data_IF_071242825887
#
_entry.id   IF_071242825887
#
_cell.length_a   1.000
_cell.length_b   1.000
_cell.length_c   1.000
_cell.angle_alpha   90.00
_cell.angle_beta   90.00
_cell.angle_gamma   90.00
#
_symmetry.space_group_name_H-M   'P 1'
#
loop_
_entity.id
_entity.type
_entity.pdbx_description
1 polymer ?
#
# COMPACT_ATOMS: atom_id res chain seq x y z
N UNK A 1 -0.72 20.00 12.80
CA UNK A 1 0.27 19.76 13.62
C UNK A 1 1.15 18.39 12.59
N UNK A 2 2.20 18.44 12.18
CA UNK A 2 2.77 17.18 11.73
C UNK A 2 3.05 16.17 12.72
N UNK A 3 2.54 15.00 12.43
CA UNK A 3 3.05 13.80 13.29
C UNK A 3 4.39 13.30 13.23
N UNK A 4 5.62 12.65 14.01
CA UNK A 4 6.61 12.15 13.58
C UNK A 4 6.12 10.91 12.29
N UNK A 5 7.63 10.68 12.19
CA UNK A 5 7.58 9.80 10.74
C UNK A 5 6.80 8.16 11.22
N UNK A 6 7.75 8.18 12.82
CA UNK A 6 7.46 6.77 13.68
C UNK A 6 5.53 7.18 13.39
N UNK A 7 5.02 7.66 14.09
CA UNK A 7 3.42 7.73 14.09
C UNK A 7 2.85 7.87 12.71
N UNK A 8 3.42 8.61 11.55
CA UNK A 8 2.87 8.34 10.63
C UNK A 8 2.77 6.72 10.25
N UNK A 9 4.09 6.50 10.10
CA UNK A 9 4.08 4.71 9.83
C UNK A 9 3.08 3.89 10.69
N UNK A 10 3.25 4.19 12.03
CA UNK A 10 2.16 3.16 12.95
C UNK A 10 0.68 3.47 12.03
N UNK A 11 0.36 4.50 11.85
CA UNK A 11 -1.22 4.52 11.20
C UNK A 11 -1.32 4.24 10.33
N UNK A 12 -0.22 4.22 9.16
CA UNK A 12 -0.29 2.93 7.82
C UNK A 12 -0.61 2.27 8.32
N UNK A 13 0.31 1.21 9.21
CA UNK A 13 0.95 0.00 9.58
C UNK A 13 -0.96 -0.86 9.95
N UNK A 14 -0.99 0.17 10.83
CA UNK A 14 -2.42 -0.11 11.51
C UNK A 14 -3.99 -0.33 10.73
N UNK A 15 -3.74 1.04 9.64
CA UNK A 15 -4.93 0.95 8.77
C UNK A 15 -5.14 -0.76 8.48
N UNK A 16 -6.60 -0.96 8.18
CA UNK A 16 -7.15 -1.92 7.87
C UNK A 16 -6.41 -2.26 6.55
N UNK A 17 -6.76 -1.21 5.38
CA UNK A 17 -6.43 -0.88 4.00
C UNK A 17 -6.15 0.45 4.08
N UNK A 18 -5.41 0.49 2.58
CA UNK A 18 -5.24 1.63 1.78
C UNK A 18 -5.50 2.08 0.42
N UNK A 19 -5.21 3.40 0.18
CA UNK A 19 -5.76 3.43 -1.44
C UNK A 19 -4.57 4.03 -1.81
N UNK A 20 -4.48 3.14 -2.87
CA UNK A 20 -3.50 3.43 -3.84
C UNK A 20 -3.59 4.08 -5.05
N UNK A 21 -2.87 5.44 -5.54
CA UNK A 21 -3.36 6.12 -6.77
C UNK A 21 -2.32 5.43 -7.96
N UNK A 22 -2.32 5.11 -8.90
CA UNK A 22 -1.55 4.80 -10.20
C UNK A 22 -1.88 5.63 -11.50
N UNK A 23 -1.17 5.96 -12.54
CA UNK A 23 -1.31 6.50 -13.81
C UNK A 23 -0.75 5.53 -14.55
N UNK A 24 -1.76 5.60 -16.42
CA UNK A 24 -1.03 4.33 -16.97
C UNK A 24 -0.31 5.51 -17.83
N UNK A 25 0.53 4.88 -19.38
CA UNK A 25 1.12 5.28 -20.01
C UNK A 25 0.43 6.92 -20.97
N UNK A 26 -0.97 6.87 -20.69
CA UNK A 26 -0.99 8.50 -20.85
C UNK A 26 -1.70 9.45 -19.81
N UNK A 27 -1.35 9.19 -19.11
CA UNK A 27 -1.20 10.06 -17.60
C UNK A 27 -2.94 9.60 -16.91
N UNK A 28 -3.49 8.70 -17.57
CA UNK A 28 -4.78 8.80 -16.72
C UNK A 28 -4.49 7.81 -15.29
N UNK A 29 -5.00 8.91 -14.33
CA UNK A 29 -5.05 7.66 -12.98
C UNK A 29 -6.12 7.09 -12.80
N UNK A 30 -5.67 6.10 -11.79
CA UNK A 30 -6.50 4.68 -11.34
C UNK A 30 -6.61 5.06 -9.44
N UNK A 31 -7.81 5.17 -8.75
CA UNK A 31 -7.32 4.52 -7.17
C UNK A 31 -8.01 3.06 -6.89
N UNK A 32 -7.26 2.32 -6.53
CA UNK A 32 -7.91 1.33 -5.68
C UNK A 32 -7.69 1.17 -4.39
N UNK A 33 -8.77 0.50 -3.39
CA UNK A 33 -7.98 -0.45 -2.38
C UNK A 33 -7.12 -1.45 -2.37
N UNK A 34 -6.33 -1.44 -1.51
CA UNK A 34 -5.52 -3.18 -1.70
C UNK A 34 -4.71 -3.24 0.09
N UNK A 35 -4.76 -4.26 0.16
CA UNK A 35 -4.61 -4.97 1.47
C UNK A 35 -3.09 -4.97 1.95
N UNK A 36 -2.41 -4.70 2.62
CA UNK A 36 -1.14 -3.76 2.52
C UNK A 36 -0.39 -4.39 3.98
N UNK A 37 0.98 -3.94 3.54
CA UNK A 37 1.70 -4.17 5.36
C UNK A 37 2.63 -3.59 5.13
N UNK A 38 3.13 -2.70 6.15
CA UNK A 38 4.56 -2.26 6.81
C UNK A 38 5.57 -3.32 7.16
N UNK A 39 6.52 -2.40 6.12
CA UNK A 39 7.78 -3.35 6.96
C UNK A 39 9.03 -2.10 7.10
N UNK A 40 9.68 -2.31 7.77
CA UNK A 40 11.03 -1.42 7.71
C UNK A 40 11.16 0.01 6.95
N UNK A 41 9.89 0.10 6.92
CA UNK A 41 9.70 1.85 6.66
C UNK A 41 8.88 1.99 5.45
N UNK A 42 8.69 1.04 4.87
CA UNK A 42 8.51 0.48 2.93
C UNK A 42 6.56 -0.22 3.41
N UNK A 43 6.10 0.43 1.96
CA UNK A 43 4.55 -0.44 1.58
C UNK A 43 4.68 -1.39 1.22
N UNK A 44 4.03 -2.43 1.61
CA UNK A 44 4.05 -3.46 0.38
C UNK A 44 2.72 -3.99 0.26
N UNK A 45 2.25 -4.73 -0.79
CA UNK A 45 1.12 -4.98 -1.21
C UNK A 45 1.34 -6.08 -2.32
N UNK A 46 0.21 -7.00 -2.10
CA UNK A 46 0.24 -8.15 -3.43
C UNK A 46 -1.17 -7.71 -4.69
N UNK A 47 -0.72 -8.41 -5.72
CA UNK A 47 -1.09 -7.49 -7.22
C UNK A 47 -1.43 -9.01 -8.12
N UNK A 48 -2.07 -9.44 -8.59
CA UNK A 48 -2.63 -10.13 -9.48
C UNK A 48 -1.53 -9.63 -10.45
N UNK A 49 -1.04 -10.39 -11.54
CA UNK A 49 -0.17 -10.32 -12.32
C UNK A 49 -0.94 -9.49 -13.66
N UNK A 50 -2.55 -9.45 -14.02
CA UNK A 50 -2.82 -9.22 -14.52
C UNK A 50 -4.00 -7.39 -14.43
N UNK A 51 -3.37 -7.27 -13.70
CA UNK A 51 -4.09 -6.22 -12.98
C UNK A 51 -3.68 -5.01 -13.42
N UNK A 52 -4.74 -4.23 -13.58
CA UNK A 52 -4.36 -2.75 -14.52
C UNK A 52 -3.08 -1.46 -13.76
N UNK A 53 -3.38 -1.69 -12.36
CA UNK A 53 -2.38 -1.49 -11.42
C UNK A 53 -1.12 -1.80 -11.93
N UNK A 54 -0.43 -3.14 -11.85
CA UNK A 54 0.25 -3.53 -12.06
C UNK A 54 0.96 -2.76 -13.44
N UNK A 55 0.16 -2.98 -14.67
CA UNK A 55 0.63 -2.56 -15.94
C UNK A 55 0.92 -1.00 -15.49
N UNK A 56 0.13 -0.44 -14.71
CA UNK A 56 0.28 1.28 -14.74
C UNK A 56 2.14 1.81 -13.93
N UNK A 57 2.44 0.50 -12.54
CA UNK A 57 3.64 0.46 -12.61
C UNK A 57 5.04 0.33 -13.17
N UNK A 58 4.14 -0.65 -14.23
CA UNK A 58 5.32 -1.09 -15.26
C UNK A 58 5.78 0.00 -15.69
N UNK A 59 4.79 1.22 -16.52
CA UNK A 59 4.83 2.36 -16.86
C UNK A 59 5.42 3.40 -16.35
N UNK A 60 4.76 3.43 -15.05
CA UNK A 60 5.00 4.81 -14.40
C UNK A 60 5.47 4.17 -12.57
N UNK A 61 6.50 4.64 -12.40
CA UNK A 61 6.80 3.71 -10.78
C UNK A 61 6.21 4.78 -9.79
N UNK A 62 5.93 5.87 -10.08
CA UNK A 62 5.39 6.93 -9.19
C UNK A 62 3.59 6.64 -8.89
N UNK A 63 3.65 6.28 -7.17
CA UNK A 63 2.44 6.22 -6.50
C UNK A 63 2.43 7.10 -5.60
N UNK A 64 1.21 7.17 -5.38
CA UNK A 64 0.78 7.92 -4.42
C UNK A 64 -0.34 6.54 -3.09
N UNK A 65 -0.21 6.89 -2.10
CA UNK A 65 -1.19 6.56 -1.15
C UNK A 65 -1.93 7.15 0.32
N UNK A 66 -3.13 6.56 0.47
CA UNK A 66 -3.81 7.01 1.74
C UNK A 66 -3.98 6.27 2.76
N UNK A 67 -4.09 6.45 4.28
CA UNK A 67 -4.68 5.45 4.67
C UNK A 67 -5.60 7.10 5.64
N UNK A 68 -7.13 6.47 5.86
CA UNK A 68 -7.68 7.24 6.86
C UNK A 68 -8.38 6.67 6.90
N UNK A 69 -9.01 7.46 8.57
CA UNK A 69 -9.98 7.21 9.54
C UNK A 69 -10.85 8.78 9.36
N UNK A 70 -12.18 7.99 9.08
CA UNK A 70 -13.38 9.47 8.52
C UNK A 70 -14.42 9.38 9.34
N UNK A 71 -14.87 10.09 9.97
CA UNK A 71 -16.61 9.70 10.08
C UNK A 71 -17.29 11.03 10.24
N UNK A 72 -18.81 10.85 9.99
CA UNK A 72 -19.84 11.45 9.45
C UNK A 72 -19.57 12.95 10.64
N UNK A 73 -18.95 12.69 11.74
CA UNK A 73 -19.71 13.85 12.97
C UNK A 73 -18.15 14.24 12.89
N UNK A 74 -17.13 14.51 12.00
CA UNK A 74 -15.46 15.41 11.47
C UNK A 74 -15.34 15.45 13.44
N UNK A 75 -15.26 14.35 14.17
CA UNK A 75 -14.74 13.97 15.23
C UNK A 75 -13.51 13.21 15.14
N UNK A 76 -12.19 13.35 15.58
CA UNK A 76 -11.09 12.36 15.25
C UNK A 76 -11.01 11.83 14.67
N UNK A 77 -10.86 12.14 13.10
CA UNK A 77 -10.57 11.82 11.85
C UNK A 77 -9.62 12.39 11.60
N UNK A 78 -9.31 11.92 10.16
CA UNK A 78 -7.86 12.22 9.28
C UNK A 78 -7.41 11.53 8.62
N UNK A 79 -6.35 11.57 8.46
CA UNK A 79 -5.21 10.45 7.87
C UNK A 79 -3.62 10.62 7.28
N UNK A 80 -3.03 10.20 6.78
CA UNK A 80 -1.87 9.52 6.17
C UNK A 80 -1.38 9.49 4.86
N UNK A 81 -1.00 10.83 4.04
CA UNK A 81 -0.63 10.37 2.84
C UNK A 81 0.45 10.24 2.29
N UNK A 82 1.25 9.40 1.23
CA UNK A 82 2.39 9.36 0.63
C UNK A 82 2.53 9.43 -0.37
N UNK A 83 3.57 9.86 -0.89
CA UNK A 83 4.16 9.83 -2.45
C UNK A 83 5.27 9.11 -2.46
N UNK A 84 5.76 8.02 -3.65
CA UNK A 84 6.59 7.25 -3.70
C UNK A 84 6.64 6.65 -4.77
N UNK A 85 7.84 5.49 -4.88
CA UNK A 85 8.26 4.78 -5.78
C UNK A 85 8.23 3.47 -5.53
N UNK A 86 7.56 2.91 -7.05
CA UNK A 86 7.25 1.13 -6.66
C UNK A 86 8.52 0.65 -7.32
N UNK A 87 8.55 -0.46 -6.24
CA UNK A 87 9.22 -1.21 -7.17
C UNK A 87 8.68 -3.04 -8.07
N UNK A 88 8.13 -3.24 -8.35
CA UNK A 88 7.92 -5.03 -8.32
C UNK A 88 8.67 -5.93 -8.40
N UNK A 89 8.17 -6.62 -7.67
CA UNK A 89 9.12 -8.05 -6.46
C UNK A 89 8.06 -9.49 -7.09
N UNK A 90 8.96 -10.22 -7.69
CA UNK A 90 8.21 -11.92 -8.38
C UNK A 90 8.49 -13.42 -7.78
N UNK A 91 9.51 -12.82 -7.25
CA UNK A 91 10.01 -14.07 -5.82
C UNK A 91 10.93 -13.90 -5.61
N UNK A 92 11.65 -14.33 -4.54
CA UNK A 92 13.28 -14.62 -3.70
C UNK A 92 12.54 -14.47 -1.90
N UNK A 93 13.95 -14.15 -1.49
CA UNK A 93 13.24 -14.17 -0.10
C UNK A 93 12.69 -12.92 0.39
N UNK A 94 12.95 -11.98 0.36
CA UNK A 94 11.79 -10.50 0.08
C UNK A 94 10.35 -11.31 -0.07
N UNK A 95 9.99 -11.51 -0.94
CA UNK A 95 8.56 -12.06 -1.54
C UNK A 95 7.63 -12.85 -0.72
N UNK A 96 9.03 -13.92 0.01
CA UNK A 96 8.36 -14.76 0.53
C UNK A 96 8.31 -14.08 2.26
N UNK A 97 9.06 -13.00 2.45
CA UNK A 97 8.73 -12.63 3.79
C UNK A 97 7.45 -11.54 3.66
N UNK A 98 7.30 -10.66 2.98
CA UNK A 98 5.98 -9.94 2.34
C UNK A 98 5.02 -10.75 2.49
N UNK A 99 5.04 -11.53 1.65
CA UNK A 99 3.57 -12.59 2.00
C UNK A 99 3.23 -13.45 3.25
N UNK A 100 4.00 -13.94 4.12
CA UNK A 100 4.19 -13.92 5.35
C UNK A 100 3.29 -13.37 6.22
N UNK A 101 3.75 -11.36 5.97
CA UNK A 101 3.39 -10.76 6.89
C UNK A 101 1.86 -10.63 6.54
N UNK A 102 1.51 -10.55 5.25
CA UNK A 102 0.14 -10.53 4.43
C UNK A 102 -0.48 -11.33 4.64
N UNK A 103 -0.24 -12.50 5.23
CA UNK A 103 -1.28 -14.24 5.54
C UNK A 103 -1.87 -13.59 7.02
N UNK A 104 -0.48 -13.21 7.53
CA UNK A 104 -0.65 -12.74 9.31
C UNK A 104 -1.96 -11.53 9.82
N UNK A 105 -1.66 -10.93 8.86
CA UNK A 105 -2.42 -9.50 8.76
C UNK A 105 -3.85 -9.80 7.97
N UNK A 106 -3.78 -10.67 7.02
CA UNK A 106 -5.42 -10.85 6.13
C UNK A 106 -5.51 -12.12 6.24
N UNK A 107 -5.69 -12.72 7.15
CA UNK A 107 -6.14 -14.11 7.19
C UNK A 107 -6.64 -14.81 6.26
N UNK A 108 -7.77 -14.24 5.24
CA UNK A 108 -8.43 -14.58 4.14
C UNK A 108 -7.49 -15.26 3.02
N UNK A 109 -6.03 -14.32 3.19
CA UNK A 109 -5.22 -14.89 1.53
C UNK A 109 -4.91 -16.53 1.91
N UNK A 110 -5.20 -17.35 3.07
CA UNK A 110 -4.39 -19.03 3.11
C UNK A 110 -5.56 -19.64 3.38
N UNK A 111 -6.80 -19.01 3.08
CA UNK A 111 -7.81 -20.11 2.41
C UNK A 111 -8.46 -20.20 1.43
N UNK A 112 -8.51 -18.70 0.65
CA UNK A 112 -9.34 -18.02 -0.89
C UNK A 112 -8.37 -17.50 -1.23
N UNK A 113 -7.25 -16.89 -1.20
CA UNK A 113 -6.38 -16.15 -1.70
C UNK A 113 -5.02 -16.11 -1.74
N UNK A 114 -4.78 -17.33 -1.60
CA UNK A 114 -2.89 -18.07 -1.48
C UNK A 114 -2.40 -17.26 -2.75
N UNK A 115 -0.75 -17.27 -2.75
CA UNK A 115 -0.42 -17.70 -3.91
C UNK A 115 0.94 -17.20 -4.21
N UNK A 116 1.75 -17.74 -4.73
CA UNK A 116 2.91 -18.67 -4.75
C UNK A 116 4.07 -17.34 -5.70
N UNK A 117 5.22 -17.56 -5.50
CA UNK A 117 6.52 -16.77 -6.71
C UNK A 117 5.85 -17.17 -7.96
N UNK A 118 5.91 -16.42 -8.85
CA UNK A 118 4.92 -16.02 -10.16
C UNK A 118 3.83 -16.33 -10.52
N UNK A 119 2.74 -16.30 -9.73
CA UNK A 119 1.42 -16.37 -9.66
C UNK A 119 0.83 -15.32 -8.92
N UNK A 120 2.13 -14.02 -8.78
CA UNK A 120 1.81 -12.84 -7.97
C UNK A 120 2.62 -11.92 -8.09
N UNK A 121 2.63 -10.34 -8.29
CA UNK A 121 3.46 -9.67 -8.03
C UNK A 121 3.05 -9.42 -6.42
N UNK A 122 4.90 -8.54 -5.69
CA UNK A 122 4.35 -8.16 -4.53
C UNK A 122 4.92 -6.35 -4.83
N UNK A 123 3.92 -5.55 -4.76
CA UNK A 123 4.40 -3.89 -4.85
C UNK A 123 5.23 -3.37 -3.45
N UNK A 124 6.21 -2.79 -3.49
CA UNK A 124 7.78 -2.21 -2.50
C UNK A 124 7.49 -0.98 -2.83
N UNK A 125 7.12 0.17 -1.99
CA UNK A 125 6.96 1.30 -2.04
C UNK A 125 7.71 1.92 -0.77
N UNK A 126 8.72 2.56 -1.59
CA UNK A 126 9.77 3.53 -0.80
C UNK A 126 9.27 4.87 -0.90
N UNK A 127 8.79 5.75 0.02
CA UNK A 127 8.12 6.58 0.22
C UNK A 127 9.02 7.66 0.35
N UNK A 128 8.67 8.69 -0.56
CA UNK A 128 9.79 9.74 -0.83
C UNK A 128 8.96 11.29 0.13
N UNK A 129 7.60 11.31 0.11
CA UNK A 129 7.11 12.86 0.67
C UNK A 129 6.13 11.80 1.65
N UNK A 130 5.25 12.50 2.84
CA UNK A 130 4.88 12.33 3.77
C UNK A 130 4.25 13.82 4.08
N UNK A 131 2.60 13.85 4.14
CA UNK A 131 2.05 14.31 5.11
C UNK A 131 0.67 13.63 6.37
N UNK A 132 0.25 14.50 7.29
CA UNK A 132 -0.86 13.90 7.87
C UNK A 132 -1.47 14.98 8.38
N UNK A 133 -3.19 14.51 8.69
CA UNK A 133 -3.89 16.23 8.42
C UNK A 133 -4.80 15.07 9.57
N UNK A 134 -5.19 15.95 10.61
CA UNK A 134 -6.22 15.31 11.87
C UNK A 134 -6.58 16.60 12.21
N UNK A 135 -8.41 16.07 12.44
CA UNK A 135 -9.23 16.79 13.26
C UNK A 135 -9.60 15.96 14.60
N UNK A 136 -9.83 17.08 15.61
CA UNK A 136 -9.54 16.23 16.87
C UNK A 136 -11.49 16.33 17.44
#
# INVERSE_FOLDING_TARGET
>A
MAWSKTKQMKFLSDAPVIRVATVNRKCKPQVTPVCHVVRKGKIYWASDLDAKKLSNLEAHRGVALVADDYKANWHSMGGVMMQGTAKIIKNGPLFLEVRKLLYKKFKVYASNAGFEEGEAAIIEVTPKTRFNWWFK
#
